data_IF_644952586614
#
_entry.id   IF_644952586614
#
_cell.length_a   1.000
_cell.length_b   1.000
_cell.length_c   1.000
_cell.angle_alpha   90.00
_cell.angle_beta   90.00
_cell.angle_gamma   90.00
#
_symmetry.space_group_name_H-M   'P 1'
#
loop_
_entity.id
_entity.type
_entity.pdbx_description
1 polymer ?
#
# COMPACT_ATOMS: atom_id res chain seq x y z
N UNK A 1 9.52 27.69 1.12
CA UNK A 1 8.92 28.95 1.72
C UNK A 1 9.73 28.85 3.02
N UNK A 2 9.68 28.08 3.93
CA UNK A 2 10.63 28.27 5.42
C UNK A 2 11.62 28.24 5.11
N UNK A 3 12.38 27.71 4.31
CA UNK A 3 14.33 27.57 3.90
C UNK A 3 14.45 28.88 3.67
N UNK A 4 13.50 29.57 2.82
CA UNK A 4 14.01 30.77 2.33
C UNK A 4 14.34 32.23 3.18
N UNK A 5 13.59 31.41 4.65
CA UNK A 5 13.71 32.86 5.76
C UNK A 5 14.53 32.21 6.80
N UNK A 6 14.94 31.49 6.89
CA UNK A 6 16.50 30.80 7.37
C UNK A 6 17.01 31.05 6.85
N UNK A 7 17.42 31.06 5.48
CA UNK A 7 18.76 31.13 4.58
C UNK A 7 18.65 32.58 4.23
N UNK A 8 17.69 33.63 4.62
CA UNK A 8 18.44 35.27 4.49
C UNK A 8 18.00 35.13 5.78
N UNK A 9 17.89 35.05 6.81
CA UNK A 9 18.18 35.32 8.15
C UNK A 9 19.60 34.97 8.74
N UNK A 10 19.99 33.74 7.89
CA UNK A 10 21.45 33.17 8.13
C UNK A 10 22.02 33.79 7.43
N UNK A 11 22.08 34.32 6.14
CA UNK A 11 22.76 35.12 5.12
C UNK A 11 23.49 36.49 5.99
N UNK A 12 21.82 37.06 6.30
CA UNK A 12 22.38 38.12 7.55
C UNK A 12 23.33 37.99 8.65
N UNK A 13 22.86 36.92 9.34
CA UNK A 13 24.36 37.06 10.55
C UNK A 13 25.35 36.58 10.01
N UNK A 14 25.71 35.81 9.00
CA UNK A 14 26.85 35.93 8.14
C UNK A 14 27.72 36.74 7.14
N UNK A 15 26.69 37.55 7.00
CA UNK A 15 27.34 38.68 6.35
C UNK A 15 27.22 40.29 7.50
N UNK A 16 26.54 40.47 7.96
CA UNK A 16 26.37 41.59 9.40
C UNK A 16 27.88 41.96 10.04
N UNK A 17 28.15 42.90 10.30
CA UNK A 17 28.88 43.23 11.00
C UNK A 17 29.55 42.72 12.38
N UNK A 18 30.42 42.01 12.55
CA UNK A 18 30.84 40.98 13.44
C UNK A 18 30.84 41.27 15.02
N UNK A 19 30.50 43.00 15.40
CA UNK A 19 30.63 43.99 16.09
C UNK A 19 29.48 44.41 16.89
N UNK A 20 27.78 43.82 16.13
CA UNK A 20 26.86 44.02 16.60
C UNK A 20 26.05 42.90 17.15
N UNK A 21 25.84 43.17 17.96
CA UNK A 21 25.38 42.07 19.51
C UNK A 21 23.70 41.48 18.52
N UNK A 22 23.83 40.15 18.96
CA UNK A 22 23.04 39.38 18.28
C UNK A 22 21.75 40.11 18.85
N UNK A 23 21.39 40.37 20.00
CA UNK A 23 20.21 41.80 20.43
C UNK A 23 19.94 42.35 19.30
N UNK A 24 20.71 42.88 18.70
CA UNK A 24 20.10 44.29 17.88
C UNK A 24 19.57 43.88 16.26
N UNK A 25 20.38 42.34 16.02
CA UNK A 25 19.73 41.95 14.68
C UNK A 25 18.37 41.37 15.00
N UNK A 26 18.50 40.73 16.37
CA UNK A 26 16.91 40.02 16.64
C UNK A 26 15.96 40.99 16.66
N UNK A 27 15.94 42.05 17.44
CA UNK A 27 15.62 43.47 17.48
C UNK A 27 14.83 43.90 16.43
N UNK A 28 15.70 44.17 14.90
CA UNK A 28 15.69 44.51 13.67
C UNK A 28 14.82 43.37 13.26
N UNK A 29 15.43 42.53 12.95
CA UNK A 29 14.30 41.08 12.49
C UNK A 29 12.89 40.96 12.76
N UNK A 30 12.59 40.88 14.17
CA UNK A 30 11.60 41.16 15.00
C UNK A 30 10.38 42.08 14.59
N UNK A 31 10.73 43.33 14.42
CA UNK A 31 9.55 44.48 14.17
C UNK A 31 9.17 44.23 12.18
N UNK A 32 10.43 43.45 11.31
CA UNK A 32 9.62 43.44 9.99
C UNK A 32 9.07 42.31 9.68
N UNK A 33 9.38 41.09 10.81
CA UNK A 33 8.92 39.26 10.70
C UNK A 33 8.02 39.02 11.77
N UNK A 34 7.48 40.27 12.26
CA UNK A 34 6.55 39.71 13.44
C UNK A 34 5.27 39.22 12.83
N UNK A 35 5.17 40.15 11.92
CA UNK A 35 3.79 40.08 10.68
C UNK A 35 3.63 38.31 10.31
N UNK A 36 4.59 38.06 9.54
CA UNK A 36 4.94 36.86 8.96
C UNK A 36 5.04 35.54 10.26
N UNK A 37 5.73 36.13 11.20
CA UNK A 37 5.83 35.03 12.25
C UNK A 37 4.17 34.81 12.87
N UNK A 38 3.68 35.75 13.22
CA UNK A 38 2.18 35.81 13.40
C UNK A 38 0.91 35.35 12.91
N UNK A 39 1.37 35.42 11.02
CA UNK A 39 0.62 34.64 9.85
C UNK A 39 1.16 32.97 10.25
N UNK A 40 2.78 33.22 9.83
CA UNK A 40 2.83 31.50 9.91
C UNK A 40 1.96 30.88 11.69
N UNK A 41 2.52 31.08 12.72
CA UNK A 41 1.68 30.72 13.85
C UNK A 41 0.33 30.87 13.83
N UNK A 42 -0.35 31.12 13.16
CA UNK A 42 -1.99 31.37 12.87
C UNK A 42 -2.13 30.30 11.80
N UNK A 43 -1.58 29.86 11.03
CA UNK A 43 -1.96 28.85 9.58
C UNK A 43 -0.97 27.60 9.89
N UNK A 44 -0.32 27.67 10.90
CA UNK A 44 0.16 26.26 11.76
C UNK A 44 -0.73 24.88 12.11
N UNK A 45 -1.73 25.49 13.08
CA UNK A 45 -3.01 24.50 13.43
C UNK A 45 -3.62 24.24 12.44
N UNK A 46 -3.99 24.77 11.61
CA UNK A 46 -5.07 24.58 10.17
C UNK A 46 -4.02 23.89 9.67
N UNK A 47 -2.59 24.29 9.28
CA UNK A 47 -1.82 22.92 8.39
C UNK A 47 -1.91 22.10 8.77
N UNK A 48 -1.42 21.45 10.43
CA UNK A 48 -1.39 20.63 10.92
C UNK A 48 -2.39 19.66 11.18
N UNK A 49 -3.75 20.26 11.40
CA UNK A 49 -4.88 19.78 11.21
C UNK A 49 -5.33 18.85 10.15
N UNK A 50 -5.18 20.08 8.45
CA UNK A 50 -5.37 19.05 7.29
C UNK A 50 -4.24 17.97 7.22
N UNK A 51 -2.93 17.99 7.67
CA UNK A 51 -1.88 17.13 7.24
C UNK A 51 -2.54 15.90 7.85
N UNK A 52 -2.63 15.87 9.31
CA UNK A 52 -3.00 14.77 10.16
C UNK A 52 -4.48 14.26 9.51
N UNK A 53 -5.58 14.97 8.94
CA UNK A 53 -6.85 14.65 8.16
C UNK A 53 -6.36 13.75 6.95
N UNK A 54 -5.24 14.56 6.10
CA UNK A 54 -5.01 13.53 5.20
C UNK A 54 -4.52 12.25 5.00
N UNK A 55 -3.19 12.46 6.24
CA UNK A 55 -2.72 11.12 6.22
C UNK A 55 -3.64 9.88 6.85
N UNK A 56 -4.43 10.10 7.84
CA UNK A 56 -5.18 9.81 8.71
C UNK A 56 -6.33 8.89 7.43
N UNK A 57 -6.48 9.79 6.43
CA UNK A 57 -7.37 9.37 4.77
C UNK A 57 -6.75 8.14 4.26
N UNK A 58 -5.54 7.95 4.48
CA UNK A 58 -4.44 6.93 3.74
C UNK A 58 -4.86 5.68 5.06
N UNK A 59 -4.27 5.95 5.97
CA UNK A 59 -4.17 4.94 6.75
C UNK A 59 -5.31 4.00 6.90
N UNK A 60 -6.52 4.08 6.81
CA UNK A 60 -7.64 3.27 6.99
C UNK A 60 -7.35 2.49 5.61
N UNK A 61 -7.45 2.71 4.29
CA UNK A 61 -7.99 2.01 3.10
C UNK A 61 -6.26 1.26 3.05
N UNK A 62 -5.39 1.50 3.32
CA UNK A 62 -3.93 0.75 3.37
C UNK A 62 -4.15 -0.31 4.14
N UNK A 63 -4.50 0.19 5.12
CA UNK A 63 -4.30 -1.09 7.31
C UNK A 63 -5.53 -2.41 6.43
N UNK A 64 -6.65 -1.86 5.72
CA UNK A 64 -7.72 -2.78 5.01
C UNK A 64 -7.13 -3.30 4.04
N UNK A 65 -6.69 -3.17 2.76
CA UNK A 65 -6.33 -3.39 1.93
C UNK A 65 -4.61 -4.73 2.22
N UNK A 66 -3.68 -4.21 3.65
CA UNK A 66 -2.96 -5.06 3.64
C UNK A 66 -3.47 -6.45 4.58
N UNK A 67 -4.71 -5.94 5.33
CA UNK A 67 -5.29 -7.13 6.44
C UNK A 67 -5.70 -8.01 5.18
N UNK A 68 -6.42 -7.61 3.89
CA UNK A 68 -7.21 -8.74 3.24
C UNK A 68 -6.03 -9.24 2.09
N UNK A 69 -4.59 -8.80 1.87
CA UNK A 69 -4.09 -9.40 1.05
C UNK A 69 -3.12 -10.70 2.18
N UNK A 70 -3.16 -10.58 3.47
CA UNK A 70 -2.40 -11.50 4.68
C UNK A 70 -3.45 -12.57 5.08
N UNK A 71 -4.83 -12.25 4.89
CA UNK A 71 -5.79 -13.50 5.09
C UNK A 71 -5.79 -14.14 4.22
N UNK A 72 -5.86 -13.52 2.18
CA UNK A 72 -5.59 -14.42 1.34
C UNK A 72 -3.83 -15.64 1.73
N UNK A 73 -2.78 -14.56 1.67
CA UNK A 73 -1.58 -15.34 2.52
C UNK A 73 -1.75 -16.50 2.72
N UNK A 74 -2.51 -16.41 4.16
CA UNK A 74 -2.43 -17.11 5.33
C UNK A 74 -3.18 -18.28 5.02
N UNK A 75 -4.06 -18.21 3.50
CA UNK A 75 -4.82 -19.52 3.26
C UNK A 75 -6.38 -19.23 3.45
N UNK A 76 -6.39 -18.10 4.25
CA UNK A 76 -8.27 -17.61 4.03
C UNK A 76 -8.71 -17.41 2.75
N UNK A 77 -10.20 -17.67 3.07
CA UNK A 77 -11.17 -17.34 2.42
C UNK A 77 -11.23 -15.49 1.34
N UNK A 78 -11.16 -15.69 0.52
CA UNK A 78 -11.71 -14.76 -0.49
C UNK A 78 -12.66 -13.51 0.49
N UNK A 79 -12.49 -12.28 0.06
CA UNK A 79 -13.79 -11.29 0.83
C UNK A 79 -13.53 -10.31 -0.46
N UNK A 80 -14.47 -9.74 -1.31
CA UNK A 80 -14.33 -8.55 -2.26
C UNK A 80 -13.80 -7.30 -0.81
N UNK A 81 -13.17 -6.30 -1.50
CA UNK A 81 -12.73 -4.94 -0.96
C UNK A 81 -13.47 -3.80 -1.11
N UNK A 82 -14.17 -3.85 -0.70
CA UNK A 82 -14.43 -1.82 -0.70
C UNK A 82 -14.63 -0.85 0.05
N UNK A 83 -14.02 -0.16 -0.79
CA UNK A 83 -13.97 1.43 0.42
C UNK A 83 -14.57 2.42 -0.03
N UNK A 84 -15.17 3.28 0.85
CA UNK A 84 -16.37 4.41 1.43
C UNK A 84 -15.38 5.47 0.21
N UNK A 85 -16.02 6.08 -0.71
CA UNK A 85 -15.80 7.09 -1.46
C UNK A 85 -15.32 7.11 -2.59
N UNK A 86 -15.75 7.95 -3.75
CA UNK A 86 -15.00 8.12 -4.73
C UNK A 86 -13.69 8.95 -5.22
N UNK A 87 -12.82 8.09 -4.37
CA UNK A 87 -11.39 8.39 -5.01
C UNK A 87 -10.15 7.77 -5.01
N UNK A 88 -8.83 8.02 -5.13
CA UNK A 88 -8.14 6.82 -5.82
C UNK A 88 -8.31 5.58 -4.97
N UNK A 89 -8.63 5.58 -3.76
CA UNK A 89 -8.87 4.24 -3.24
C UNK A 89 -9.90 2.92 -4.02
N UNK A 90 -10.94 3.54 -4.42
CA UNK A 90 -11.82 2.82 -5.25
C UNK A 90 -11.52 1.57 -6.26
N UNK A 91 -10.40 2.51 -7.04
CA UNK A 91 -9.96 1.89 -8.49
C UNK A 91 -8.85 0.88 -8.20
N UNK A 92 -8.10 1.08 -6.67
CA UNK A 92 -7.07 0.40 -6.01
C UNK A 92 -7.75 -1.02 -5.47
N UNK A 93 -9.26 -0.56 -4.90
CA UNK A 93 -10.02 -1.89 -4.35
C UNK A 93 -10.06 -2.74 -5.66
N UNK A 94 -11.01 -2.35 -6.81
CA UNK A 94 -11.27 -2.79 -7.54
C UNK A 94 -10.21 -3.58 -8.63
N UNK A 95 -9.26 -3.21 -9.09
CA UNK A 95 -7.70 -3.58 -9.36
C UNK A 95 -7.84 -4.75 -8.14
N UNK A 96 -7.42 -4.98 -6.80
CA UNK A 96 -7.23 -5.78 -6.19
C UNK A 96 -8.46 -6.87 -6.08
N UNK A 97 -9.55 -6.36 -6.45
CA UNK A 97 -10.79 -7.91 -6.07
C UNK A 97 -10.77 -8.11 -7.20
N UNK A 98 -10.22 -7.95 -8.80
CA UNK A 98 -10.07 -8.13 -10.29
C UNK A 98 -9.36 -8.97 -10.45
N UNK A 99 -7.70 -9.00 -9.71
CA UNK A 99 -6.85 -9.87 -9.33
C UNK A 99 -7.10 -11.03 -8.76
N UNK A 100 -7.53 -11.12 -7.60
CA UNK A 100 -8.77 -12.14 -6.81
C UNK A 100 -9.11 -13.11 -7.76
N UNK A 101 -10.48 -12.45 -8.31
CA UNK A 101 -11.22 -13.01 -8.88
C UNK A 101 -10.47 -13.86 -10.40
N UNK A 102 -9.18 -13.53 -11.05
CA UNK A 102 -8.54 -14.44 -11.72
C UNK A 102 -7.76 -15.19 -11.12
N UNK A 103 -7.02 -14.79 -10.03
CA UNK A 103 -6.36 -15.77 -9.37
C UNK A 103 -7.31 -17.07 -8.80
N UNK A 104 -8.57 -16.94 -8.41
CA UNK A 104 -9.48 -18.13 -7.93
C UNK A 104 -9.95 -18.80 -8.94
N UNK A 105 -10.24 -18.13 -10.43
CA UNK A 105 -10.52 -18.67 -11.36
C UNK A 105 -9.46 -19.56 -12.00
N UNK A 106 -7.97 -19.26 -11.88
CA UNK A 106 -7.07 -20.37 -12.06
C UNK A 106 -6.53 -21.16 -11.19
N UNK A 107 -7.02 -21.11 -10.68
CA UNK A 107 -6.91 -22.29 -9.22
C UNK A 107 -7.68 -23.42 -9.51
N UNK A 108 -8.80 -23.08 -9.79
CA UNK A 108 -9.85 -23.78 -9.80
C UNK A 108 -9.85 -24.62 -10.99
N UNK A 109 -9.56 -23.93 -12.23
CA UNK A 109 -9.20 -24.59 -13.03
C UNK A 109 -7.77 -25.61 -13.13
N UNK A 110 -7.03 -25.42 -12.21
CA UNK A 110 -5.50 -25.82 -12.20
C UNK A 110 -6.10 -27.06 -11.16
N UNK A 111 -7.11 -27.07 -10.26
CA UNK A 111 -7.38 -28.50 -9.83
C UNK A 111 -8.63 -29.10 -10.52
N UNK A 112 -9.15 -28.88 -11.08
CA UNK A 112 -10.11 -29.22 -12.11
C UNK A 112 -9.11 -30.47 -13.17
N UNK A 113 -8.35 -29.73 -13.72
CA UNK A 113 -7.31 -30.78 -14.65
C UNK A 113 -6.46 -31.78 -13.72
N UNK A 114 -6.02 -31.22 -12.44
CA UNK A 114 -5.76 -32.22 -11.79
C UNK A 114 -6.61 -33.73 -11.74
N UNK A 115 -7.66 -33.71 -11.25
CA UNK A 115 -8.44 -34.19 -11.24
C UNK A 115 -9.00 -35.19 -12.50
N UNK A 116 -9.08 -34.51 -13.29
CA UNK A 116 -9.54 -35.07 -14.48
C UNK A 116 -8.36 -36.40 -14.68
N UNK A 117 -7.17 -36.17 -14.83
CA UNK A 117 -6.32 -36.68 -15.15
C UNK A 117 -5.65 -37.89 -13.58
N UNK A 118 -6.29 -37.81 -12.85
CA UNK A 118 -5.78 -39.12 -12.03
C UNK A 118 -7.18 -40.08 -11.87
N UNK A 119 -8.56 -39.38 -12.64
CA UNK A 119 -9.32 -40.49 -13.39
C UNK A 119 -9.17 -41.02 -14.21
N UNK A 120 -8.00 -40.15 -15.18
CA UNK A 120 -8.33 -40.92 -16.45
C UNK A 120 -6.78 -41.82 -16.18
N UNK A 121 -6.05 -41.81 -15.37
CA UNK A 121 -5.44 -42.81 -15.38
C UNK A 121 -5.58 -43.92 -14.42
N UNK A 122 -6.22 -43.64 -13.89
CA UNK A 122 -7.41 -44.47 -12.55
C UNK A 122 -7.89 -45.95 -13.34
N UNK A 123 -8.65 -45.00 -14.36
CA UNK A 123 -9.36 -46.25 -15.67
C UNK A 123 -8.71 -46.77 -16.20
N UNK A 124 -7.73 -45.92 -16.38
CA UNK A 124 -6.29 -46.88 -17.46
C UNK A 124 -5.96 -48.14 -17.06
N UNK A 125 -5.29 -47.71 -15.38
CA UNK A 125 -4.97 -48.56 -14.73
C UNK A 125 -5.96 -49.95 -14.43
N UNK A 126 -7.06 -49.67 -13.81
CA UNK A 126 -8.66 -50.78 -14.09
C UNK A 126 -8.28 -51.22 -15.59
N UNK A 127 -8.16 -50.79 -16.54
CA UNK A 127 -8.17 -51.43 -18.23
C UNK A 127 -6.76 -52.38 -18.49
N UNK A 128 -5.80 -52.04 -17.77
CA UNK A 128 -4.57 -52.43 -17.58
C UNK A 128 -5.07 -54.11 -16.68
N UNK A 129 -5.73 -54.24 -15.68
CA UNK A 129 -5.97 -55.50 -14.76
C UNK A 129 -6.69 -56.29 -15.09
N UNK A 130 -7.52 -55.83 -16.00
CA UNK A 130 -8.69 -56.95 -16.58
C UNK A 130 -8.17 -57.74 -17.50
N UNK A 131 -7.05 -57.60 -18.54
CA UNK A 131 -6.89 -58.23 -19.28
C UNK A 131 -6.02 -59.16 -18.63
N UNK A 132 -6.58 -60.57 -19.38
CA UNK A 132 -6.83 -61.68 -19.45
C UNK A 132 -5.17 -62.68 -19.17
N UNK A 133 -4.44 -62.68 -18.15
CA UNK A 133 -2.94 -63.34 -18.61
C UNK A 133 -2.89 -64.54 -19.10
N UNK A 134 -2.12 -64.85 -20.24
CA UNK A 134 -2.27 -65.70 -21.24
C UNK A 134 -1.50 -66.72 -20.30
N UNK A 135 -2.29 -67.89 -20.03
CA UNK A 135 -1.80 -69.04 -19.22
C UNK A 135 -1.13 -69.19 -20.36
N UNK A 136 0.34 -69.58 -19.76
CA UNK A 136 1.64 -70.01 -20.47
C UNK A 136 1.85 -71.52 -20.19
N UNK A 137 1.25 -72.31 -21.04
CA UNK A 137 0.93 -73.89 -21.02
C UNK A 137 2.23 -73.85 -21.48
N UNK A 138 3.67 -74.60 -20.73
CA UNK A 138 4.80 -75.33 -21.14
C UNK A 138 4.57 -76.84 -21.03
N UNK A 139 5.16 -76.78 -22.52
CA UNK A 139 5.75 -78.47 -23.01
C UNK A 139 6.45 -79.33 -22.18
#
# INVERSE_FOLDING_TARGET
MGTCVVSVSLMQVLLGDPNQPIASHLQTAGSRYLLFLIVFVSLLPAFVLDTIRLSNRFAGPVSRLRNAMRKVADGGSYEPLKFRGNDFWTELADDYNRFMVETERRIAAAEGRAVEAGSAEATTRLSETSAPQPVSARS
#
